data_IF_911812404466
#
_entry.id   IF_911812404466
#
_cell.length_a   1.000
_cell.length_b   1.000
_cell.length_c   1.000
_cell.angle_alpha   90.00
_cell.angle_beta   90.00
_cell.angle_gamma   90.00
#
_symmetry.space_group_name_H-M   'P 1'
#
loop_
_entity.id
_entity.type
_entity.pdbx_description
1 polymer ?
#
# COMPACT_ATOMS: atom_id res chain seq x y z
N UNK A 1 -36.52 -34.79 40.70
CA UNK A 1 -35.53 -35.37 39.56
C UNK A 1 -35.06 -34.42 38.52
N UNK A 2 -33.79 -33.79 38.49
CA UNK A 2 -32.39 -32.82 37.86
C UNK A 2 -32.54 -33.48 36.25
N UNK A 3 -33.20 -32.90 35.61
CA UNK A 3 -32.78 -33.11 34.28
C UNK A 3 -31.09 -32.69 34.04
N UNK A 4 -30.65 -33.76 33.06
CA UNK A 4 -29.16 -33.10 33.23
C UNK A 4 -29.11 -32.74 32.08
N UNK A 5 -28.58 -31.70 30.86
CA UNK A 5 -28.12 -31.67 29.90
C UNK A 5 -27.30 -31.73 29.61
N UNK A 6 -27.19 -32.62 28.86
CA UNK A 6 -25.64 -33.23 28.05
C UNK A 6 -25.61 -32.37 26.89
N UNK A 7 -25.10 -30.81 26.83
CA UNK A 7 -24.48 -30.50 25.50
C UNK A 7 -23.92 -31.42 24.40
N UNK A 8 -23.98 -31.76 23.56
CA UNK A 8 -23.58 -32.56 22.73
C UNK A 8 -22.54 -31.72 21.97
N UNK A 9 -21.35 -32.01 22.18
CA UNK A 9 -19.85 -30.95 22.10
C UNK A 9 -19.77 -31.48 20.18
N UNK A 10 -20.35 -31.98 19.95
CA UNK A 10 -20.10 -32.17 18.19
C UNK A 10 -20.94 -31.26 17.34
N UNK A 11 -21.65 -30.80 17.92
CA UNK A 11 -22.91 -29.58 16.53
C UNK A 11 -21.75 -28.49 16.93
N UNK A 12 -21.04 -27.82 17.31
CA UNK A 12 -20.90 -26.56 17.17
C UNK A 12 -19.51 -26.45 16.59
N UNK A 13 -18.67 -27.61 16.72
CA UNK A 13 -17.15 -27.87 15.46
C UNK A 13 -17.60 -27.53 14.26
N UNK A 14 -19.10 -27.87 13.58
CA UNK A 14 -19.54 -27.94 12.09
C UNK A 14 -19.80 -26.35 11.37
N UNK A 15 -20.31 -25.52 12.55
CA UNK A 15 -20.88 -24.20 12.81
C UNK A 15 -19.40 -23.38 12.63
N UNK A 16 -18.06 -23.67 13.03
CA UNK A 16 -17.03 -23.36 13.40
C UNK A 16 -16.37 -23.17 11.95
N UNK A 17 -16.18 -23.92 11.39
CA UNK A 17 -15.13 -24.21 10.13
C UNK A 17 -15.53 -22.92 9.02
N UNK A 18 -16.95 -22.92 8.58
CA UNK A 18 -17.86 -22.17 7.70
C UNK A 18 -17.31 -20.29 8.12
N UNK A 19 -17.53 -20.41 9.76
CA UNK A 19 -17.25 -19.23 10.28
C UNK A 19 -16.18 -18.36 10.44
N UNK A 20 -14.87 -19.43 10.42
CA UNK A 20 -13.67 -18.89 10.44
C UNK A 20 -13.44 -18.69 8.63
N UNK A 21 -13.80 -19.68 7.93
CA UNK A 21 -13.67 -18.76 6.43
C UNK A 21 -14.41 -17.80 6.04
N UNK A 22 -15.62 -17.33 6.46
CA UNK A 22 -15.93 -15.95 6.64
C UNK A 22 -15.19 -14.77 7.17
N UNK A 23 -14.52 -15.31 8.25
CA UNK A 23 -13.64 -14.18 9.05
C UNK A 23 -12.45 -14.18 8.09
N UNK A 24 -11.85 -15.67 7.61
CA UNK A 24 -10.26 -14.95 6.84
C UNK A 24 -10.52 -14.39 5.59
N UNK A 25 -12.11 -14.47 4.88
CA UNK A 25 -11.91 -13.80 3.67
C UNK A 25 -13.00 -12.39 3.74
N UNK A 26 -13.29 -12.12 5.09
CA UNK A 26 -13.75 -10.47 5.46
C UNK A 26 -12.40 -9.75 5.81
N UNK A 27 -11.34 -10.48 6.25
CA UNK A 27 -10.29 -9.95 6.48
C UNK A 27 -9.11 -9.46 5.15
N UNK A 28 -9.19 -10.29 4.14
CA UNK A 28 -8.93 -10.09 3.24
C UNK A 28 -9.08 -9.31 2.40
N UNK A 29 -10.39 -8.96 2.34
CA UNK A 29 -11.27 -7.77 1.36
C UNK A 29 -11.30 -6.66 2.48
N UNK A 30 -10.75 -6.59 3.62
CA UNK A 30 -10.53 -4.96 4.77
C UNK A 30 -8.68 -5.49 4.79
N UNK A 31 -8.21 -5.61 3.73
CA UNK A 31 -6.97 -5.21 3.60
C UNK A 31 -7.10 -4.06 3.06
N UNK A 32 -6.43 -2.97 3.52
CA UNK A 32 -6.08 -1.76 3.02
C UNK A 32 -5.15 -2.11 1.80
N UNK A 33 -5.66 -2.04 0.25
CA UNK A 33 -5.07 -1.76 -1.22
C UNK A 33 -4.30 -0.20 -0.89
N UNK A 34 -2.90 -0.23 -0.81
CA UNK A 34 -2.46 0.79 -0.95
C UNK A 34 -2.80 1.77 -2.73
N UNK A 35 -3.22 2.84 -2.81
CA UNK A 35 -3.57 3.38 -4.00
C UNK A 35 -2.54 3.79 -4.79
N UNK A 36 -2.97 3.43 -6.49
CA UNK A 36 -1.85 3.77 -6.81
C UNK A 36 -1.59 5.13 -7.20
N UNK A 37 -0.45 5.89 -6.86
CA UNK A 37 -0.45 7.64 -7.04
C UNK A 37 0.02 7.75 -7.93
N UNK A 38 0.14 8.52 -9.09
CA UNK A 38 1.45 9.65 -9.50
C UNK A 38 2.38 10.41 -9.18
N UNK A 39 3.67 9.64 -9.63
CA UNK A 39 4.93 10.11 -8.36
C UNK A 39 5.77 10.48 -9.60
N UNK A 40 6.99 11.71 -10.07
CA UNK A 40 7.58 12.02 -10.61
C UNK A 40 9.21 10.97 -10.52
N UNK A 41 9.34 10.11 -11.59
CA UNK A 41 10.80 9.11 -11.39
C UNK A 41 11.60 9.82 -12.15
N UNK A 42 13.18 9.84 -12.26
CA UNK A 42 13.73 10.31 -13.07
C UNK A 42 14.02 9.70 -14.31
N UNK A 43 14.03 10.50 -15.36
CA UNK A 43 14.74 9.83 -16.76
C UNK A 43 15.84 9.15 -16.79
N UNK A 44 16.70 9.85 -16.10
CA UNK A 44 18.82 9.77 -16.38
C UNK A 44 18.89 10.22 -14.97
N UNK A 45 20.16 9.85 -14.68
CA UNK A 45 20.87 10.51 -13.67
C UNK A 45 21.30 11.75 -13.58
N UNK A 46 20.67 12.35 -12.45
CA UNK A 46 21.07 13.64 -12.08
C UNK A 46 21.62 13.80 -10.93
N UNK A 47 22.72 14.80 -11.69
CA UNK A 47 24.02 15.27 -10.19
C UNK A 47 22.90 15.95 -9.22
N UNK A 48 23.51 16.01 -7.87
CA UNK A 48 23.81 17.02 -7.22
C UNK A 48 23.99 18.92 -7.78
N UNK A 49 23.10 19.51 -7.24
CA UNK A 49 23.78 21.07 -7.95
C UNK A 49 23.18 21.33 -8.88
N UNK A 50 22.69 20.60 -9.33
CA UNK A 50 21.49 20.34 -10.79
C UNK A 50 20.27 21.15 -11.00
N UNK A 51 19.55 22.15 -11.67
CA UNK A 51 18.65 22.46 -11.47
C UNK A 51 17.50 21.19 -12.31
N UNK A 52 16.61 21.13 -11.70
CA UNK A 52 15.37 20.04 -12.00
C UNK A 52 14.79 20.64 -12.73
N UNK A 53 14.71 19.71 -14.09
CA UNK A 53 13.53 20.52 -14.85
C UNK A 53 12.51 19.10 -15.51
N UNK A 54 11.40 19.43 -15.72
CA UNK A 54 10.47 18.68 -15.63
C UNK A 54 10.77 17.64 -17.20
N UNK A 55 11.63 18.24 -17.88
CA UNK A 55 11.67 17.49 -19.23
C UNK A 55 12.72 15.99 -18.90
N UNK A 56 13.32 15.99 -17.28
CA UNK A 56 14.18 14.95 -16.59
C UNK A 56 13.50 14.18 -16.22
N UNK A 57 11.99 14.35 -15.36
CA UNK A 57 11.20 13.26 -15.00
C UNK A 57 10.28 12.92 -16.11
N UNK A 58 9.85 11.95 -15.63
CA UNK A 58 7.98 11.40 -16.41
C UNK A 58 6.84 11.04 -14.90
N UNK A 59 6.07 11.05 -15.25
CA UNK A 59 4.95 10.56 -14.15
C UNK A 59 4.98 8.90 -14.28
N UNK A 60 4.90 8.42 -13.11
CA UNK A 60 4.55 6.79 -12.95
C UNK A 60 3.98 6.62 -12.26
N UNK A 61 2.88 5.47 -12.35
CA UNK A 61 1.74 5.63 -11.83
C UNK A 61 2.32 4.26 -10.52
N UNK A 62 2.46 4.36 -9.19
CA UNK A 62 3.17 3.62 -8.45
C UNK A 62 2.20 3.12 -6.82
N UNK A 63 2.20 1.80 -6.35
CA UNK A 63 1.95 2.12 -5.14
C UNK A 63 3.03 2.23 -4.10
N UNK A 64 2.29 2.95 -3.84
CA UNK A 64 3.53 3.89 -2.64
C UNK A 64 2.26 3.88 -1.27
N UNK A 65 3.11 3.28 -0.28
CA UNK A 65 2.10 3.01 1.03
C UNK A 65 2.64 4.22 1.43
N UNK A 66 2.19 3.99 3.22
CA UNK A 66 2.28 5.62 3.94
C UNK A 66 3.18 6.34 3.62
N UNK A 67 4.17 5.90 3.21
CA UNK A 67 5.00 6.88 2.94
C UNK A 67 5.06 8.32 1.77
N UNK A 68 3.77 7.57 1.05
CA UNK A 68 3.35 9.05 0.36
C UNK A 68 3.69 10.58 -0.13
N UNK A 69 3.76 11.03 1.09
CA UNK A 69 3.94 12.06 1.37
C UNK A 69 5.29 12.95 0.91
N UNK A 70 6.61 11.94 0.78
CA UNK A 70 7.78 11.91 0.91
C UNK A 70 8.03 11.69 -0.82
N UNK A 71 7.14 11.64 -1.26
CA UNK A 71 7.06 11.75 -3.01
C UNK A 71 6.73 12.76 -3.69
N UNK A 72 7.46 13.58 -4.77
CA UNK A 72 6.71 14.28 -5.58
C UNK A 72 5.47 14.21 -6.70
N UNK A 73 4.34 14.89 -6.57
CA UNK A 73 3.68 14.38 -7.90
C UNK A 73 3.92 15.91 -8.52
N UNK A 74 4.29 17.00 -8.48
CA UNK A 74 4.71 17.69 -9.24
C UNK A 74 5.94 18.48 -9.04
N UNK A 75 7.16 19.18 -9.74
CA UNK A 75 8.32 19.26 -9.79
C UNK A 75 8.24 21.30 -9.19
N UNK A 76 8.25 21.74 -8.03
CA UNK A 76 8.62 23.04 -8.32
C UNK A 76 9.53 23.61 -8.97
N UNK A 77 8.77 24.86 -9.52
CA UNK A 77 9.68 25.43 -10.31
C UNK A 77 11.36 26.69 -9.94
N UNK A 78 12.21 26.10 -10.68
CA UNK A 78 13.30 26.84 -10.28
C UNK A 78 13.76 25.56 -9.05
N UNK A 79 13.45 24.58 -8.96
CA UNK A 79 14.29 23.72 -7.36
C UNK A 79 15.64 23.02 -8.36
N UNK A 80 17.08 23.09 -7.15
CA UNK A 80 17.95 22.44 -7.46
C UNK A 80 17.85 21.22 -6.31
N UNK A 81 18.90 20.51 -7.23
CA UNK A 81 19.14 19.03 -6.84
C UNK A 81 20.07 19.33 -5.40
N UNK A 82 19.28 18.62 -4.22
CA UNK A 82 19.96 18.86 -2.93
C UNK A 82 21.72 17.71 -3.19
N UNK A 83 20.54 16.43 -3.55
CA UNK A 83 21.59 15.13 -3.72
C UNK A 83 21.45 14.88 -4.65
N UNK A 84 22.20 13.60 -5.62
CA UNK A 84 22.35 12.66 -6.64
C UNK A 84 21.07 12.17 -6.91
N UNK A 85 20.19 12.11 -7.71
CA UNK A 85 19.30 10.95 -8.27
C UNK A 85 19.43 10.37 -9.22
N UNK A 86 19.39 8.73 -9.57
CA UNK A 86 19.43 7.93 -10.11
C UNK A 86 18.48 7.93 -10.81
N UNK A 87 18.65 6.98 -12.02
CA UNK A 87 17.28 6.94 -12.99
C UNK A 87 16.46 5.32 -12.57
N UNK A 88 14.90 5.20 -12.77
CA UNK A 88 14.12 4.36 -11.95
C UNK A 88 12.97 3.73 -13.22
#
# INVERSE_FOLDING_TARGET
>A
MQKVHRLGKSRTAWLALPLALLVTLATLLLWPQSPARQVLVAKRDLAAGSLASAKDFEPRSVQIGDSESLYLAELPTGSILVTRITAG
#
